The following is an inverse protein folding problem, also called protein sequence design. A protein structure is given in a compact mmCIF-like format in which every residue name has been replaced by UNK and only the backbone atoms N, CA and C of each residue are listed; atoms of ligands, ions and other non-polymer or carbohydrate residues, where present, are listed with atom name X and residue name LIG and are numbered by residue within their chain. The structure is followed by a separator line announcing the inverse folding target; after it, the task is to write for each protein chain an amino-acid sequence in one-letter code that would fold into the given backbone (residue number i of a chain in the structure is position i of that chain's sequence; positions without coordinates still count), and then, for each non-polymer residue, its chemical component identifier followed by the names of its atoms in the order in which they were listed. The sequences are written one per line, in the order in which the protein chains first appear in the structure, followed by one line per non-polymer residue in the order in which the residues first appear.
data_IF_047073596629
#
_entry.id   IF_047073596629
#
_cell.length_a   1.000
_cell.length_b   1.000
_cell.length_c   1.000
_cell.angle_alpha   90.00
_cell.angle_beta   90.00
_cell.angle_gamma   90.00
#
_symmetry.space_group_name_H-M   'P 1'
#
loop_
_entity.id
_entity.type
_entity.pdbx_description
1 polymer ?
#
# COMPACT_ATOMS: atom_id res chain seq x y z
N UNK A 1 -21.22 26.98 21.38
CA UNK A 1 -21.06 27.52 22.50
C UNK A 1 -22.43 28.51 23.04
N UNK A 2 -22.87 28.62 24.29
CA UNK A 2 -24.29 29.45 24.25
C UNK A 2 -23.89 30.66 24.84
N UNK A 3 -25.08 31.57 24.36
CA UNK A 3 -24.93 33.12 24.69
C UNK A 3 -23.94 33.19 25.91
N UNK A 4 -22.97 34.04 25.89
CA UNK A 4 -22.13 34.79 27.14
C UNK A 4 -20.70 34.06 27.13
N UNK A 5 -20.79 32.91 26.16
CA UNK A 5 -19.51 32.06 26.60
C UNK A 5 -17.81 32.77 25.43
N UNK A 6 -16.93 33.27 26.36
CA UNK A 6 -15.62 33.51 25.80
C UNK A 6 -14.49 33.11 25.47
N UNK A 7 -13.93 32.78 24.70
CA UNK A 7 -12.53 32.36 24.92
C UNK A 7 -11.72 33.16 24.12
N UNK A 8 -10.77 33.60 25.02
CA UNK A 8 -8.91 34.67 24.86
C UNK A 8 -7.57 33.43 25.12
N UNK A 9 -7.76 32.74 23.82
CA UNK A 9 -6.69 32.00 24.09
C UNK A 9 -5.00 32.22 23.00
N UNK A 10 -4.12 32.27 23.48
CA UNK A 10 -2.84 32.23 22.71
C UNK A 10 -2.24 30.82 22.68
N UNK A 11 -1.55 30.41 21.49
CA UNK A 11 -0.95 29.43 20.93
C UNK A 11 0.30 29.65 20.49
N UNK A 12 1.38 28.44 21.00
CA UNK A 12 2.81 28.20 20.62
C UNK A 12 2.63 27.43 19.48
N UNK A 13 2.92 27.57 18.19
CA UNK A 13 3.74 26.50 17.68
C UNK A 13 5.14 25.88 17.14
N UNK A 14 5.56 24.67 17.89
CA UNK A 14 6.89 24.29 17.94
C UNK A 14 6.70 23.03 16.76
N UNK A 15 8.56 23.62 16.54
CA UNK A 15 8.76 21.86 16.09
C UNK A 15 8.72 20.64 16.97
N UNK A 16 8.10 19.66 16.22
CA UNK A 16 8.45 18.07 16.78
C UNK A 16 8.44 17.01 15.76
N UNK A 17 8.49 16.27 16.39
CA UNK A 17 8.60 14.98 16.10
C UNK A 17 7.53 13.96 16.07
N UNK A 18 7.10 12.96 15.10
CA UNK A 18 5.72 12.13 15.26
C UNK A 18 6.01 11.01 16.60
N UNK A 19 7.12 10.76 16.60
CA UNK A 19 7.36 10.00 18.02
C UNK A 19 7.35 10.79 19.07
N UNK A 20 7.47 11.73 19.39
CA UNK A 20 7.23 12.46 20.28
C UNK A 20 5.79 12.37 21.19
N UNK A 21 5.35 12.95 19.83
CA UNK A 21 3.78 13.22 19.82
C UNK A 21 2.77 12.57 18.40
N UNK A 22 2.22 12.13 18.49
CA UNK A 22 1.27 11.73 17.20
C UNK A 22 0.69 13.06 16.40
N UNK A 23 0.39 13.85 17.07
CA UNK A 23 0.54 15.62 16.55
C UNK A 23 1.14 15.91 15.49
N UNK A 24 1.80 15.67 15.36
CA UNK A 24 3.88 16.16 14.82
C UNK A 24 3.34 14.97 13.68
N UNK A 25 2.82 13.47 13.41
CA UNK A 25 3.04 12.99 12.30
C UNK A 25 2.41 14.05 10.89
N UNK A 26 3.18 14.20 9.86
CA UNK A 26 2.91 14.44 8.76
C UNK A 26 1.88 14.24 7.98
N UNK A 27 1.46 13.04 8.16
CA UNK A 27 0.90 11.38 7.40
C UNK A 27 -0.31 11.52 8.22
N UNK A 28 -1.33 11.02 7.48
CA UNK A 28 -2.80 10.77 7.59
C UNK A 28 -2.53 8.67 8.04
N UNK A 29 -1.79 8.17 7.21
CA UNK A 29 -1.50 6.79 6.86
C UNK A 29 -0.21 6.72 6.43
N UNK A 30 0.54 5.79 5.99
CA UNK A 30 1.55 5.16 5.33
C UNK A 30 1.77 3.65 5.41
N UNK A 31 1.55 3.24 4.46
CA UNK A 31 1.20 1.88 4.20
C UNK A 31 1.76 1.60 2.89
N UNK A 32 2.61 0.34 2.90
CA UNK A 32 2.82 -0.38 1.68
C UNK A 32 2.79 -1.63 1.38
N UNK A 33 2.56 -2.43 0.21
CA UNK A 33 2.26 -3.42 -0.11
C UNK A 33 2.84 -4.53 -1.16
N UNK A 34 3.33 -5.51 -1.23
CA UNK A 34 3.93 -6.27 -2.71
C UNK A 34 2.89 -6.32 -3.20
N UNK A 35 3.31 -6.25 -4.73
CA UNK A 35 2.67 -6.41 -5.87
C UNK A 35 2.53 -7.73 -6.05
N UNK A 36 0.86 -8.30 -6.36
CA UNK A 36 0.31 -9.38 -6.38
C UNK A 36 0.79 -9.96 -7.47
N UNK A 37 1.88 -11.45 -7.62
CA UNK A 37 2.12 -12.01 -8.91
C UNK A 37 0.60 -12.90 -8.46
N UNK A 38 -0.61 -12.75 -10.17
CA UNK A 38 -1.06 -14.49 -9.89
C UNK A 38 -0.61 -14.93 -11.49
N UNK A 39 -0.48 -16.51 -11.37
CA UNK A 39 0.21 -17.48 -12.10
C UNK A 39 -0.98 -18.36 -12.44
N UNK A 40 -1.90 -18.41 -13.42
CA UNK A 40 -2.47 -19.65 -14.66
C UNK A 40 -1.18 -20.84 -14.78
N UNK A 41 -2.26 -21.36 -13.65
CA UNK A 41 -1.24 -22.78 -13.84
C UNK A 41 -1.90 -23.60 -14.67
N UNK A 42 -3.18 -23.60 -15.33
CA UNK A 42 -3.98 -24.24 -16.63
C UNK A 42 -4.82 -23.38 -17.34
N UNK A 43 -5.15 -23.38 -18.57
CA UNK A 43 -6.15 -22.33 -19.28
C UNK A 43 -7.80 -23.07 -18.74
N UNK A 44 -8.16 -21.26 -18.21
CA UNK A 44 -9.70 -22.37 -17.90
C UNK A 44 -10.84 -20.88 -18.49
N UNK A 45 -11.54 -22.08 -19.08
CA UNK A 45 -13.12 -21.33 -20.09
C UNK A 45 -14.10 -21.39 -19.40
N UNK A 46 -14.88 -20.60 -20.04
CA UNK A 46 -16.06 -20.97 -20.16
C UNK A 46 -16.94 -20.35 -18.73
N UNK A 47 -17.62 -21.41 -18.14
CA UNK A 47 -18.36 -21.20 -16.55
C UNK A 47 -17.30 -20.77 -15.46
N UNK A 48 -16.26 -21.90 -15.63
CA UNK A 48 -15.18 -21.93 -14.51
C UNK A 48 -14.58 -20.12 -14.64
N UNK A 49 -14.13 -20.09 -16.19
CA UNK A 49 -13.45 -18.33 -16.53
C UNK A 49 -14.45 -17.50 -15.78
N UNK A 50 -15.52 -17.56 -15.89
CA UNK A 50 -16.39 -16.23 -15.47
C UNK A 50 -16.61 -16.56 -13.49
N UNK A 51 -16.31 -18.02 -13.21
CA UNK A 51 -16.40 -17.95 -11.56
C UNK A 51 -15.19 -17.64 -11.08
N UNK A 52 -13.85 -17.42 -11.72
CA UNK A 52 -12.50 -16.97 -11.34
C UNK A 52 -12.61 -15.85 -11.58
N UNK A 53 -12.89 -15.14 -12.77
CA UNK A 53 -12.94 -13.47 -12.49
C UNK A 53 -14.07 -13.12 -11.45
N UNK A 54 -15.09 -13.88 -10.82
CA UNK A 54 -15.82 -13.26 -9.85
C UNK A 54 -14.66 -13.31 -8.21
N UNK A 55 -13.46 -14.21 -8.20
CA UNK A 55 -12.85 -14.83 -7.24
C UNK A 55 -12.15 -13.49 -6.72
N UNK A 56 -11.44 -12.75 -7.87
CA UNK A 56 -10.67 -11.88 -8.07
C UNK A 56 -11.57 -10.63 -8.09
N UNK A 57 -10.32 -9.13 -7.77
CA UNK A 57 -11.20 -8.04 -7.76
C UNK A 57 -11.30 -7.24 -8.76
N UNK A 58 -12.62 -6.51 -9.11
CA UNK A 58 -12.61 -6.10 -10.59
C UNK A 58 -11.53 -5.67 -11.33
N UNK A 59 -11.27 -5.93 -12.93
CA UNK A 59 -10.18 -5.83 -13.64
C UNK A 59 -8.96 -6.62 -13.70
N UNK A 60 -9.26 -7.19 -12.42
CA UNK A 60 -8.11 -8.19 -12.14
C UNK A 60 -7.81 -8.90 -13.35
N UNK A 61 -8.63 -10.13 -13.55
CA UNK A 61 -8.83 -11.28 -14.22
C UNK A 61 -10.36 -10.99 -15.42
N UNK A 62 -9.50 -10.56 -16.96
CA UNK A 62 -10.68 -10.70 -17.64
C UNK A 62 -10.50 -11.96 -18.62
N UNK A 63 -11.56 -12.25 -19.64
CA UNK A 63 -11.85 -13.39 -20.36
C UNK A 63 -12.43 -12.95 -21.74
N UNK A 64 -11.02 -13.58 -22.57
CA UNK A 64 -10.61 -13.36 -24.17
C UNK A 64 -12.13 -13.40 -25.03
N UNK A 65 -11.67 -13.30 -26.05
CA UNK A 65 -12.69 -14.21 -27.34
C UNK A 65 -13.13 -15.26 -27.19
N UNK A 66 -11.93 -16.26 -27.09
CA UNK A 66 -11.66 -17.44 -26.88
C UNK A 66 -12.39 -17.82 -25.73
N UNK A 67 -13.30 -17.21 -24.94
CA UNK A 67 -13.96 -17.67 -23.27
C UNK A 67 -12.84 -18.21 -22.51
N UNK A 68 -11.91 -17.60 -22.74
CA UNK A 68 -10.28 -18.09 -21.55
C UNK A 68 -9.91 -16.91 -20.69
N UNK A 69 -9.80 -17.29 -19.44
CA UNK A 69 -9.54 -16.40 -18.23
C UNK A 69 -8.10 -15.53 -18.49
N UNK A 70 -7.69 -14.31 -18.67
CA UNK A 70 -6.24 -14.36 -18.05
C UNK A 70 -6.22 -13.28 -17.16
N UNK A 71 -4.72 -13.10 -16.94
CA UNK A 71 -4.39 -12.11 -15.81
C UNK A 71 -4.25 -10.55 -16.66
N UNK A 72 -4.95 -9.76 -16.02
CA UNK A 72 -5.11 -8.27 -16.94
C UNK A 72 -4.34 -7.22 -16.08
N UNK A 73 -4.41 -7.28 -15.07
CA UNK A 73 -4.00 -6.22 -14.20
C UNK A 73 -3.94 -6.81 -12.53
N UNK A 74 -2.63 -7.88 -12.35
CA UNK A 74 -2.54 -8.03 -10.80
C UNK A 74 -1.90 -7.07 -9.91
N UNK A 75 -2.20 -5.83 -10.09
CA UNK A 75 -1.80 -5.04 -9.01
C UNK A 75 -2.80 -4.41 -8.00
N UNK A 76 -4.48 -4.69 -9.34
CA UNK A 76 -5.93 -4.19 -8.69
C UNK A 76 -5.91 -5.16 -7.33
N UNK A 77 -5.93 -6.31 -7.36
CA UNK A 77 -5.68 -7.43 -6.52
C UNK A 77 -5.84 -7.16 -5.06
N UNK A 78 -7.13 -7.59 -3.96
CA UNK A 78 -6.69 -7.26 -2.63
C UNK A 78 -6.49 -8.58 -1.83
N UNK A 79 -5.77 -9.64 -2.90
CA UNK A 79 -5.57 -10.92 -2.13
C UNK A 79 -6.68 -11.63 -1.40
N UNK A 80 -8.30 -11.79 -1.50
CA UNK A 80 -9.20 -12.42 -0.77
C UNK A 80 -9.32 -14.08 -0.56
N UNK A 81 -8.22 -14.63 -1.40
CA UNK A 81 -7.94 -16.32 -1.67
C UNK A 81 -9.30 -16.82 -1.94
N UNK A 82 -10.04 -16.31 -2.41
CA UNK A 82 -11.74 -16.86 -2.37
C UNK A 82 -11.74 -17.58 -3.64
N UNK A 83 -10.21 -17.96 -4.49
CA UNK A 83 -10.24 -18.78 -5.59
C UNK A 83 -9.97 -20.34 -4.82
N UNK A 84 -9.23 -20.28 -3.85
CA UNK A 84 -9.38 -22.02 -2.48
C UNK A 84 -10.18 -22.56 -2.29
N UNK A 85 -11.63 -21.63 -1.91
CA UNK A 85 -12.92 -22.09 -1.77
C UNK A 85 -13.65 -22.86 -2.93
N UNK A 86 -12.89 -23.33 -4.30
CA UNK A 86 -13.90 -23.46 -5.14
C UNK A 86 -12.83 -24.41 -5.83
N UNK A 87 -13.03 -26.16 -5.19
CA UNK A 87 -12.46 -26.85 -5.46
C UNK A 87 -12.19 -27.56 -6.96
N UNK A 88 -13.00 -26.76 -8.06
CA UNK A 88 -12.71 -27.15 -9.40
C UNK A 88 -11.81 -26.45 -9.95
N UNK A 89 -11.40 -24.61 -9.08
CA UNK A 89 -10.58 -23.64 -9.51
C UNK A 89 -9.10 -23.42 -8.87
N UNK A 90 -9.20 -24.34 -7.53
CA UNK A 90 -8.30 -24.08 -6.62
C UNK A 90 -6.89 -24.82 -7.35
N UNK A 91 -6.69 -25.21 -7.76
CA UNK A 91 -6.02 -25.90 -8.68
C UNK A 91 -5.28 -25.08 -9.84
N UNK A 92 -5.60 -24.34 -10.30
CA UNK A 92 -5.62 -23.52 -11.62
C UNK A 92 -5.00 -22.33 -11.37
N UNK A 93 -4.67 -21.40 -10.26
CA UNK A 93 -4.20 -20.55 -9.82
C UNK A 93 -3.25 -20.59 -8.66
N UNK A 94 -2.33 -19.82 -8.66
CA UNK A 94 -0.91 -19.39 -7.85
C UNK A 94 -1.00 -18.24 -7.42
N UNK A 95 -1.04 -18.17 -6.21
CA UNK A 95 -1.21 -16.59 -6.03
C UNK A 95 0.27 -16.37 -4.90
N UNK A 96 1.08 -15.55 -5.37
CA UNK A 96 2.11 -15.38 -4.71
C UNK A 96 2.60 -13.32 -4.74
N UNK A 97 3.07 -12.94 -4.43
CA UNK A 97 3.88 -11.92 -4.13
C UNK A 97 5.13 -11.59 -5.00
N UNK A 98 5.56 -10.74 -5.54
CA UNK A 98 6.69 -9.90 -6.14
C UNK A 98 7.41 -9.41 -4.71
N UNK A 99 8.89 -10.17 -4.15
CA UNK A 99 9.36 -9.85 -3.17
C UNK A 99 10.30 -8.50 -3.65
N UNK A 100 10.82 -7.95 -4.31
CA UNK A 100 11.49 -6.42 -5.01
C UNK A 100 10.82 -5.74 -5.39
N UNK A 101 9.15 -5.70 -5.40
CA UNK A 101 8.09 -4.86 -5.60
C UNK A 101 7.11 -4.64 -4.64
N UNK A 102 7.82 -3.17 -4.18
CA UNK A 102 6.68 -2.10 -2.96
C UNK A 102 5.57 -1.53 -3.74
N UNK A 103 4.65 -1.38 -3.56
CA UNK A 103 3.97 -0.72 -4.08
C UNK A 103 3.47 0.35 -2.44
N UNK A 104 3.81 1.62 -2.40
CA UNK A 104 3.61 2.94 -1.15
C UNK A 104 2.19 3.48 -1.08
N UNK A 105 1.64 3.92 -0.59
CA UNK A 105 0.28 4.94 -0.09
C UNK A 105 1.35 5.58 0.51
N UNK A 106 1.13 7.06 0.48
CA UNK A 106 1.58 7.98 1.59
C UNK A 106 0.36 9.05 1.60
N UNK A 107 -0.47 9.37 2.29
CA UNK A 107 -1.49 9.66 2.85
C UNK A 107 -0.92 11.19 3.43
N UNK A 108 -0.92 12.54 2.71
CA UNK A 108 -0.63 13.67 3.81
C UNK A 108 -1.61 14.45 4.29
N UNK A 109 -1.70 14.92 5.48
CA UNK A 109 -2.56 15.69 6.59
C UNK A 109 -2.57 17.04 5.75
N UNK A 110 -1.72 17.29 4.95
CA UNK A 110 -1.86 18.87 4.10
C UNK A 110 -0.98 19.92 4.39
N UNK A 111 0.18 19.60 5.79
CA UNK A 111 0.87 19.95 6.13
C UNK A 111 2.31 20.00 5.16
N UNK A 112 2.63 18.96 4.44
CA UNK A 112 3.83 18.73 3.10
C UNK A 112 2.84 17.88 1.99
N UNK A 113 3.66 18.23 0.84
CA UNK A 113 3.14 16.67 -0.27
C UNK A 113 3.71 15.63 0.18
N UNK A 114 2.74 15.06 -0.26
CA UNK A 114 3.26 13.21 -0.17
C UNK A 114 5.03 12.98 -0.74
N UNK A 115 4.94 13.37 -1.96
CA UNK A 115 6.38 13.30 -2.28
C UNK A 115 7.24 13.84 -1.94
N UNK A 116 7.75 15.24 -1.19
CA UNK A 116 8.17 15.92 -0.22
C UNK A 116 8.79 14.74 0.75
N UNK A 117 7.09 14.27 1.73
CA UNK A 117 7.35 13.51 2.56
C UNK A 117 8.08 12.56 2.71
N UNK A 118 8.34 11.36 0.97
CA UNK A 118 9.10 10.61 1.06
C UNK A 118 10.40 10.69 1.06
N UNK A 119 10.74 12.06 0.39
CA UNK A 119 12.25 12.46 -0.17
C UNK A 119 12.87 13.14 1.41
N UNK A 120 12.09 13.39 2.40
CA UNK A 120 12.84 13.61 3.40
C UNK A 120 12.69 12.93 4.29
N UNK A 121 12.24 11.56 4.50
CA UNK A 121 11.88 10.42 5.04
C UNK A 121 13.45 9.82 4.51
N UNK A 122 13.76 9.81 3.41
CA UNK A 122 14.96 8.85 2.73
C UNK A 122 16.20 9.92 3.38
N UNK A 123 16.21 11.09 3.02
CA UNK A 123 17.45 11.97 3.79
C UNK A 123 17.45 11.68 5.32
N UNK A 124 16.33 11.63 6.22
CA UNK A 124 16.48 11.39 7.38
C UNK A 124 17.43 9.49 7.44
N UNK A 125 16.99 8.67 6.81
CA UNK A 125 17.18 7.49 6.95
C UNK A 125 19.24 7.87 6.72
N UNK A 126 19.49 8.76 5.64
CA UNK A 126 20.80 9.05 5.17
C UNK A 126 21.61 9.59 6.31
N UNK A 127 21.25 10.65 6.77
CA UNK A 127 21.42 11.34 8.00
C UNK A 127 22.05 10.79 9.14
N UNK A 128 20.71 9.34 9.69
CA UNK A 128 21.38 8.50 10.37
C UNK A 128 22.41 7.67 10.46
N UNK A 129 22.64 7.09 9.11
CA UNK A 129 24.04 6.15 8.40
C UNK A 129 24.97 6.98 9.17
N UNK A 130 24.80 8.40 8.42
CA UNK A 130 25.95 9.25 8.53
C UNK A 130 26.54 9.63 9.67
N UNK A 131 25.64 9.75 11.09
CA UNK A 131 26.18 9.99 12.18
C UNK A 131 27.08 8.73 13.13
N UNK A 132 26.76 7.16 12.22
CA UNK A 132 27.35 6.50 12.71
C UNK A 132 28.30 6.07 12.39
N UNK A 133 28.63 6.76 11.07
CA UNK A 133 29.76 6.68 10.20
C UNK A 133 30.99 7.42 10.63
N UNK A 134 30.60 8.49 10.74
CA UNK A 134 31.42 9.88 11.99
C UNK A 134 31.90 9.68 13.03
N UNK A 135 31.17 8.94 13.81
CA UNK A 135 31.55 8.39 15.57
C UNK A 135 32.32 7.12 15.52
N UNK A 136 32.13 6.63 14.44
CA UNK A 136 33.47 5.35 14.31
C UNK A 136 34.71 6.15 13.57
N UNK A 137 34.73 7.25 12.52
CA UNK A 137 35.79 8.00 12.25
C UNK A 137 36.21 8.70 13.37
N UNK A 138 35.71 8.71 14.23
CA UNK A 138 36.90 9.48 15.86
C UNK A 138 36.60 10.72 15.24
N UNK A 139 35.26 11.87 14.87
CA UNK A 139 35.43 13.17 14.74
C UNK A 139 34.65 13.28 15.48
#
# INVERSE_FOLDING_TARGET
MRPGHEFDIKLFAVKGVGNDHAKFSPVATVSYRLLPDIKLNRPVAGNDARLLQKCFSPGVIEIDKDDQAYVKEARYDSCSRNVYRYPQISDAVTIARVRNHFIFTVESLGALKPDVIFVEAAKVLKKKCRMFLDEIKGN
#
